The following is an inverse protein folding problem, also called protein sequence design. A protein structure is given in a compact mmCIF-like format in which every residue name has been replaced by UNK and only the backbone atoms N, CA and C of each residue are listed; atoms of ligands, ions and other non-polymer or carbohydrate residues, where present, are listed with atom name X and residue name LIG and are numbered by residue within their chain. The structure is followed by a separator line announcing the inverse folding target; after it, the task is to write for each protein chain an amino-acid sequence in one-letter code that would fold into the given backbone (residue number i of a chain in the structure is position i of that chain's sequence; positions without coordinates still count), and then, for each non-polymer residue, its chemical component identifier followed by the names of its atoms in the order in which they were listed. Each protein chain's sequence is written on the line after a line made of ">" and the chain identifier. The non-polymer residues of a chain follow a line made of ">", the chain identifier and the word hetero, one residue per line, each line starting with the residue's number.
data_IF_484550091161
#
_entry.id   IF_484550091161
#
_cell.length_a   1.000
_cell.length_b   1.000
_cell.length_c   1.000
_cell.angle_alpha   90.00
_cell.angle_beta   90.00
_cell.angle_gamma   90.00
#
_symmetry.space_group_name_H-M   'P 1'
#
loop_
_entity.id
_entity.type
_entity.pdbx_description
1 polymer ?
#
# COMPACT_ATOMS: atom_id res chain seq x y z
N UNK A 1 -16.44 -4.16 4.11
CA UNK A 1 -15.98 -3.05 2.99
C UNK A 1 -14.94 -2.14 3.62
N UNK A 2 -14.01 -2.02 2.59
CA UNK A 2 -12.69 -0.93 3.10
C UNK A 2 -13.02 0.64 3.01
N UNK A 3 -12.55 1.52 3.54
CA UNK A 3 -12.59 2.67 3.60
C UNK A 3 -11.91 3.29 2.23
N UNK A 4 -12.27 4.43 2.05
CA UNK A 4 -12.28 4.98 0.42
C UNK A 4 -10.16 4.95 0.50
N UNK A 5 -9.57 4.87 1.56
CA UNK A 5 -8.28 4.72 1.09
C UNK A 5 -7.43 3.63 1.00
N UNK A 6 -8.68 2.50 1.67
CA UNK A 6 -7.96 1.09 1.83
C UNK A 6 -8.21 0.77 0.14
N UNK A 7 -9.61 1.25 -0.05
CA UNK A 7 -10.01 0.72 -1.57
C UNK A 7 -9.08 0.97 -2.88
N UNK A 8 -8.06 2.57 -1.66
CA UNK A 8 -7.34 3.13 -3.46
C UNK A 8 -6.01 2.47 -3.15
N UNK A 9 -5.41 2.28 -2.41
CA UNK A 9 -4.27 1.29 -2.53
C UNK A 9 -4.18 -0.26 -2.22
N UNK A 10 -5.36 -0.73 -2.25
CA UNK A 10 -6.01 -2.55 -2.84
C UNK A 10 -5.25 -1.83 -4.27
N UNK A 11 -5.08 -1.13 -4.95
CA UNK A 11 -4.95 -1.07 -6.41
C UNK A 11 -3.48 -0.74 -6.71
N UNK A 12 -2.99 -0.69 -5.51
CA UNK A 12 -1.35 -0.89 -5.90
C UNK A 12 -0.71 -2.25 -5.83
N UNK A 13 -1.53 -3.60 -5.69
CA UNK A 13 -1.00 -4.96 -5.27
C UNK A 13 0.55 -5.36 -4.64
N UNK A 14 1.41 -5.48 -5.68
CA UNK A 14 2.28 -6.00 -4.89
C UNK A 14 3.24 -5.14 -4.12
N UNK A 15 3.42 -3.39 -4.29
CA UNK A 15 4.37 -2.88 -3.83
C UNK A 15 3.20 -2.45 -2.41
N UNK A 16 2.26 -2.65 -2.02
CA UNK A 16 1.97 -2.98 -0.88
C UNK A 16 1.80 -4.38 -0.23
N UNK A 17 2.13 -5.08 -0.93
CA UNK A 17 2.26 -6.03 0.14
C UNK A 17 3.80 -6.55 0.71
N UNK A 18 4.41 -5.56 -0.03
CA UNK A 18 5.93 -5.92 0.40
C UNK A 18 6.14 -5.02 0.91
N UNK A 19 5.61 -3.79 0.72
CA UNK A 19 5.82 -2.55 2.16
C UNK A 19 5.11 -3.39 3.25
N UNK A 20 4.04 -3.74 3.40
CA UNK A 20 3.15 -4.52 4.89
C UNK A 20 4.05 -5.58 5.43
N UNK A 21 4.29 -6.42 4.54
CA UNK A 21 5.53 -7.59 4.88
C UNK A 21 6.80 -7.21 5.77
N UNK A 22 7.68 -6.09 5.23
CA UNK A 22 8.56 -5.19 5.86
C UNK A 22 7.80 -5.27 6.93
N UNK A 23 7.00 -4.07 6.91
CA UNK A 23 6.17 -3.77 8.62
C UNK A 23 6.24 -5.01 9.23
N UNK A 24 5.47 -5.95 8.78
CA UNK A 24 5.58 -7.22 9.94
C UNK A 24 6.72 -7.38 10.46
N UNK A 25 8.01 -7.44 9.15
CA UNK A 25 8.96 -8.18 9.91
C UNK A 25 9.97 -7.32 10.88
N UNK A 26 9.61 -6.05 10.29
CA UNK A 26 9.98 -5.42 11.25
C UNK A 26 9.81 -4.79 12.65
N UNK A 27 8.48 -5.14 12.90
CA UNK A 27 7.39 -5.09 14.38
C UNK A 27 7.86 -6.25 14.87
N UNK A 28 8.71 -7.84 14.25
CA UNK A 28 9.31 -8.84 15.51
C UNK A 28 10.06 -8.13 15.92
N UNK A 29 10.80 -7.36 15.16
CA UNK A 29 12.44 -7.27 16.08
C UNK A 29 11.94 -6.76 17.51
N UNK A 30 11.03 -6.60 17.74
CA UNK A 30 10.32 -6.09 19.30
C UNK A 30 9.85 -7.16 20.23
N UNK A 31 10.34 -8.60 19.49
CA UNK A 31 9.56 -9.78 20.64
C UNK A 31 10.89 -10.48 21.05
N UNK A 32 11.15 -11.36 21.89
CA UNK A 32 12.13 -11.82 21.89
C UNK A 32 12.46 -13.27 21.12
N UNK A 33 13.61 -13.65 20.51
CA UNK A 33 14.06 -14.50 19.73
C UNK A 33 15.41 -15.03 19.82
N UNK A 34 15.75 -16.17 19.77
CA UNK A 34 16.75 -16.50 19.34
C UNK A 34 17.59 -15.81 18.28
N UNK A 35 19.33 -15.95 18.37
CA UNK A 35 19.96 -15.43 17.55
C UNK A 35 19.84 -15.77 16.29
N UNK A 36 19.88 -17.37 15.84
CA UNK A 36 19.15 -17.36 14.64
C UNK A 36 17.73 -16.98 13.81
N UNK A 37 17.06 -17.03 14.62
CA UNK A 37 15.53 -16.13 14.25
C UNK A 37 15.87 -14.81 14.25
N UNK A 38 16.53 -14.13 14.70
CA UNK A 38 17.30 -12.80 14.68
C UNK A 38 18.11 -12.26 13.19
N UNK A 39 18.97 -13.44 13.15
CA UNK A 39 19.71 -13.48 11.88
C UNK A 39 18.73 -13.85 10.33
N UNK A 40 17.69 -14.66 10.68
CA UNK A 40 16.83 -15.01 9.53
C UNK A 40 15.96 -13.84 9.46
N UNK A 41 15.47 -13.26 10.60
CA UNK A 41 14.59 -12.04 10.01
C UNK A 41 15.42 -10.67 9.35
N UNK A 42 16.99 -10.87 9.96
CA UNK A 42 17.42 -9.74 9.15
C UNK A 42 17.47 -9.87 7.49
N UNK A 43 17.90 -11.13 7.18
CA UNK A 43 17.78 -11.65 5.83
C UNK A 43 16.78 -11.73 4.82
N UNK A 44 15.39 -11.63 5.58
CA UNK A 44 14.11 -11.50 5.14
C UNK A 44 13.97 -10.21 4.77
N UNK A 45 14.27 -9.18 5.82
CA UNK A 45 14.26 -7.73 5.83
C UNK A 45 15.02 -7.38 4.88
N UNK A 46 16.07 -7.67 4.77
CA UNK A 46 17.21 -6.78 3.58
C UNK A 46 16.33 -7.37 2.24
N UNK A 47 16.19 -8.54 1.77
CA UNK A 47 15.59 -8.98 0.49
C UNK A 47 14.38 -8.13 0.33
N UNK A 48 13.14 -7.81 1.32
CA UNK A 48 11.84 -7.15 1.24
C UNK A 48 12.59 -5.65 0.87
N UNK A 49 13.41 -4.93 1.19
CA UNK A 49 13.79 -3.53 1.45
C UNK A 49 14.13 -3.37 -0.12
N UNK A 50 15.35 -4.12 -0.80
CA UNK A 50 15.48 -4.40 -2.42
C UNK A 50 14.81 -4.36 -2.97
N UNK A 51 13.32 -4.95 -2.82
CA UNK A 51 12.40 -5.38 -3.29
C UNK A 51 11.41 -4.05 -3.47
N UNK A 52 11.37 -3.45 -2.05
CA UNK A 52 10.61 -2.02 -2.19
C UNK A 52 11.71 -0.86 -3.20
N UNK A 53 12.76 -1.14 -3.13
CA UNK A 53 13.63 -0.28 -3.58
C UNK A 53 13.78 0.11 -4.82
N UNK A 54 13.64 -1.42 -5.31
CA UNK A 54 13.62 -1.53 -7.19
C UNK A 54 12.41 -0.98 -7.52
N UNK A 55 11.57 -1.00 -7.22
CA UNK A 55 9.82 -0.27 -7.51
C UNK A 55 9.18 0.66 -6.82
N UNK A 56 10.73 1.81 -6.44
CA UNK A 56 9.92 2.97 -6.02
C UNK A 56 8.99 2.81 -4.82
N UNK A 57 9.09 1.68 -3.63
CA UNK A 57 7.51 1.67 -2.75
C UNK A 57 7.48 1.98 -2.07
N UNK A 58 8.63 2.90 -1.37
CA UNK A 58 8.53 3.79 -0.03
C UNK A 58 7.63 4.84 -0.01
N UNK A 59 7.51 5.68 -1.44
CA UNK A 59 6.68 6.46 -1.45
C UNK A 59 5.21 6.72 -2.29
N UNK A 60 4.90 5.03 -1.78
CA UNK A 60 3.58 4.70 -2.41
C UNK A 60 2.56 5.35 -1.61
N UNK A 61 2.54 5.92 -0.66
CA UNK A 61 0.93 6.16 0.65
C UNK A 61 1.40 7.66 -0.42
N UNK A 62 2.31 8.68 -0.48
CA UNK A 62 2.10 9.44 -1.08
C UNK A 62 1.90 9.56 -2.11
N UNK A 63 1.99 8.86 -3.20
CA UNK A 63 1.66 8.74 -4.63
C UNK A 63 0.39 8.17 -4.84
N UNK A 64 -0.67 7.23 -3.24
CA UNK A 64 -1.96 7.63 -3.53
C UNK A 64 -2.41 8.72 -3.23
N UNK A 65 -2.55 9.24 -1.72
CA UNK A 65 -2.97 10.94 -1.52
C UNK A 65 -2.61 11.87 -2.64
N UNK A 66 -1.97 11.82 -3.51
CA UNK A 66 -1.63 12.52 -4.66
C UNK A 66 -2.66 12.36 -6.15
N UNK A 67 -2.77 11.31 -6.39
CA UNK A 67 -3.93 10.46 -6.93
C UNK A 67 -4.87 10.66 -6.85
N UNK A 68 -5.85 10.68 -5.19
CA UNK A 68 -6.72 10.84 -4.79
C UNK A 68 -7.68 12.28 -4.74
N UNK A 69 -6.43 13.08 -4.27
CA UNK A 69 -6.07 14.60 -4.74
C UNK A 69 -6.54 15.25 -6.07
N UNK A 70 -6.14 14.98 -6.86
CA UNK A 70 -5.99 14.69 -8.58
C UNK A 70 -7.82 14.42 -9.06
N UNK A 71 -8.24 13.22 -8.43
CA UNK A 71 -9.55 12.91 -9.21
C UNK A 71 -10.77 13.42 -8.22
N UNK A 72 -10.11 14.40 -7.32
CA UNK A 72 -11.40 14.44 -5.67
C UNK A 72 -12.21 13.65 -5.54
N UNK A 73 -11.30 12.12 -5.31
CA UNK A 73 -12.41 11.12 -4.35
C UNK A 73 -12.56 11.75 -2.72
N UNK A 74 -13.56 11.24 -2.44
CA UNK A 74 -13.97 11.48 -0.64
C UNK A 74 -12.96 11.15 0.02
N UNK A 75 -13.36 11.51 0.99
CA UNK A 75 -12.31 11.69 2.52
C UNK A 75 -11.52 10.04 2.49
N UNK A 76 -10.67 9.54 3.31
CA UNK A 76 -9.91 8.63 3.08
C UNK A 76 -10.83 7.61 4.37
N UNK A 77 -10.85 7.89 4.88
CA UNK A 77 -11.62 7.25 6.26
C UNK A 77 -13.56 6.86 5.92
N UNK A 78 -13.63 7.81 4.41
CA UNK A 78 -15.14 7.54 4.38
C UNK A 78 -15.66 5.98 4.08
N UNK A 79 -16.88 5.48 4.50
CA UNK A 79 -17.24 4.09 4.15
C UNK A 79 -18.25 4.25 2.71
N UNK A 80 -17.17 3.44 1.66
CA UNK A 80 -17.57 3.40 0.42
C UNK A 80 -18.70 2.97 0.12
N UNK A 81 -19.50 2.20 0.68
CA UNK A 81 -20.64 1.92 0.70
C UNK A 81 -21.75 3.12 0.80
N UNK A 82 -21.69 3.89 1.41
CA UNK A 82 -22.40 5.28 1.29
C UNK A 82 -22.23 6.21 0.29
N UNK A 83 -21.19 5.98 -0.18
CA UNK A 83 -20.77 7.16 -1.53
C UNK A 83 -22.26 7.19 -2.67
N UNK A 84 -21.77 8.11 -3.16
CA UNK A 84 -22.78 8.18 -4.34
C UNK A 84 -22.01 7.56 -5.98
N UNK A 85 -22.54 7.28 -6.82
CA UNK A 85 -21.91 6.39 -7.96
C UNK A 85 -20.99 7.63 -8.44
N UNK A 86 -21.19 8.35 -8.48
CA UNK A 86 -20.07 8.88 -9.05
C UNK A 86 -18.91 8.98 -8.04
N UNK A 87 -18.98 9.19 -7.14
CA UNK A 87 -17.63 9.22 -6.39
C UNK A 87 -17.78 7.73 -6.06
N UNK A 88 -17.70 6.55 -5.77
CA UNK A 88 -17.21 5.23 -6.54
C UNK A 88 -16.65 5.06 -7.49
N UNK A 89 -17.18 6.09 -8.95
CA UNK A 89 -16.53 5.78 -10.16
C UNK A 89 -15.31 6.41 -9.68
N UNK A 90 -15.06 7.76 -9.11
CA UNK A 90 -13.55 8.39 -8.80
C UNK A 90 -12.71 7.79 -8.03
N UNK A 91 -13.15 6.75 -7.14
CA UNK A 91 -12.61 5.98 -6.24
C UNK A 91 -11.62 4.63 -6.96
N UNK A 92 -12.67 4.05 -8.04
CA UNK A 92 -12.38 2.73 -8.92
C UNK A 92 -11.03 3.60 -9.50
N UNK A 93 -10.99 4.61 -10.60
CA UNK A 93 -10.46 5.59 -11.32
C UNK A 93 -9.35 5.83 -10.84
N UNK A 94 -8.98 6.03 -9.62
CA UNK A 94 -7.66 6.17 -8.82
C UNK A 94 -7.13 5.06 -8.19
N UNK A 95 -7.90 4.02 -8.30
CA UNK A 95 -7.24 2.64 -7.80
C UNK A 95 -6.70 2.07 -9.41
N UNK A 96 -7.13 2.39 -10.57
CA UNK A 96 -7.12 1.56 -11.40
C UNK A 96 -5.39 2.40 -11.92
N UNK A 97 -5.76 3.38 -11.70
CA UNK A 97 -4.18 4.71 -11.75
C UNK A 97 -3.02 4.02 -11.11
N UNK A 98 -3.70 3.79 -10.00
CA UNK A 98 -2.35 3.33 -9.32
C UNK A 98 -2.04 1.68 -9.32
N UNK A 99 -2.50 1.05 -10.02
CA UNK A 99 -2.46 0.00 -10.19
C UNK A 99 -1.01 -0.55 -11.53
N UNK A 100 -0.75 0.62 -11.73
CA UNK A 100 -0.06 1.01 -12.86
C UNK A 100 -0.16 -0.37 -13.99
N UNK A 101 -1.42 -0.47 -14.83
CA UNK A 101 -1.22 -1.58 -15.23
C UNK A 101 -0.61 -1.07 -16.91
N UNK A 102 0.63 -0.78 -16.85
CA UNK A 102 1.37 -0.09 -17.93
C UNK A 102 0.30 1.18 -18.28
N UNK A 103 1.21 2.33 -18.69
CA UNK A 103 0.86 3.88 -18.92
C UNK A 103 -0.30 3.76 -20.03
N UNK A 104 -1.57 3.75 -20.02
CA UNK A 104 -2.85 4.42 -20.77
C UNK A 104 -2.77 3.61 -22.32
#
# INVERSE_FOLDING_TARGET
>A
SMDVAGNVLSGMGEAKQLVDRFNEVSARFAEEMSDDEMNDLIAEQAELQEKIDAIDGWDLERKAEIAMDALRVPDGGADVTKLSGGERRRVALCRLLLSAPDML
#
